data_IF_867166602150
#
_entry.id   IF_867166602150
#
_cell.length_a   1.000
_cell.length_b   1.000
_cell.length_c   1.000
_cell.angle_alpha   90.00
_cell.angle_beta   90.00
_cell.angle_gamma   90.00
#
_symmetry.space_group_name_H-M   'P 1'
#
loop_
_entity.id
_entity.type
_entity.pdbx_description
1 polymer ?
#
# COMPACT_ATOMS: atom_id res chain seq x y z
N UNK A 1 -23.12 40.39 21.20
CA UNK A 1 -22.12 39.31 20.02
C UNK A 1 -22.06 38.53 20.54
N UNK A 2 -23.00 37.45 19.44
CA UNK A 2 -23.59 35.68 19.84
C UNK A 2 -22.41 34.66 19.20
N UNK A 3 -22.18 33.71 19.55
CA UNK A 3 -20.85 32.96 18.76
C UNK A 3 -21.59 31.93 17.61
N UNK A 4 -22.67 32.77 17.26
CA UNK A 4 -23.70 32.53 16.08
C UNK A 4 -22.80 33.25 14.48
N UNK A 5 -22.85 34.17 14.48
CA UNK A 5 -22.04 35.22 13.49
C UNK A 5 -20.48 34.75 13.35
N UNK A 6 -19.75 34.12 14.20
CA UNK A 6 -18.56 33.94 13.59
C UNK A 6 -18.61 32.41 12.78
N UNK A 7 -19.50 31.45 12.84
CA UNK A 7 -19.99 30.46 12.48
C UNK A 7 -20.28 30.87 10.86
N UNK A 8 -21.11 31.70 10.53
CA UNK A 8 -21.13 32.62 8.92
C UNK A 8 -20.11 32.85 8.09
N UNK A 9 -18.68 32.60 8.68
CA UNK A 9 -17.52 33.48 7.82
C UNK A 9 -17.05 31.94 7.61
N UNK A 10 -17.08 30.60 7.49
CA UNK A 10 -16.10 29.54 7.63
C UNK A 10 -16.18 29.36 5.82
N UNK A 11 -15.59 29.55 5.37
CA UNK A 11 -15.16 29.19 3.53
C UNK A 11 -15.54 27.72 3.35
N UNK A 12 -16.74 27.44 3.38
CA UNK A 12 -17.19 25.80 2.70
C UNK A 12 -16.36 25.11 2.36
N UNK A 13 -16.37 24.11 3.53
CA UNK A 13 -15.50 22.83 3.77
C UNK A 13 -15.00 22.24 2.70
N UNK A 14 -15.71 22.35 2.16
CA UNK A 14 -15.67 21.55 0.76
C UNK A 14 -14.35 21.87 0.02
N UNK A 15 -13.93 22.88 0.13
CA UNK A 15 -12.47 23.17 -0.72
C UNK A 15 -11.23 23.05 0.10
N UNK A 16 -10.93 23.00 1.20
CA UNK A 16 -9.93 22.82 2.42
C UNK A 16 -9.72 20.71 2.18
N UNK A 17 -10.44 20.51 1.98
CA UNK A 17 -10.82 18.77 1.57
C UNK A 17 -9.65 18.39 0.32
N UNK A 18 -10.03 19.71 -0.86
CA UNK A 18 -9.52 19.05 -1.84
C UNK A 18 -8.20 19.34 -2.26
N UNK A 19 -7.63 19.94 -1.37
CA UNK A 19 -5.94 19.69 -1.06
C UNK A 19 -5.31 18.62 0.02
N UNK A 20 -6.27 17.95 0.78
CA UNK A 20 -5.71 17.10 1.73
C UNK A 20 -6.18 15.12 1.11
N UNK A 21 -6.93 15.28 -0.02
CA UNK A 21 -7.23 14.30 -0.78
C UNK A 21 -6.48 14.21 -2.24
N UNK A 22 -5.30 14.03 -2.40
CA UNK A 22 -4.68 14.22 -3.75
C UNK A 22 -3.99 12.90 -2.95
N UNK A 23 -4.47 11.97 -2.12
CA UNK A 23 -3.52 10.42 -2.26
C UNK A 23 -4.04 10.13 -3.80
N UNK A 24 -3.22 9.23 -4.11
CA UNK A 24 -3.54 8.47 -5.69
C UNK A 24 -4.49 7.70 -5.58
N UNK A 25 -5.98 8.59 -5.75
CA UNK A 25 -7.40 7.72 -5.86
C UNK A 25 -7.34 7.11 -7.41
N UNK A 26 -6.27 6.10 -7.46
CA UNK A 26 -6.87 5.63 -8.81
C UNK A 26 -7.86 4.63 -8.68
N UNK A 27 -8.92 4.58 -9.35
CA UNK A 27 -9.80 3.73 -10.00
C UNK A 27 -9.65 2.55 -8.99
N UNK A 28 -10.44 1.87 -8.45
CA UNK A 28 -10.25 0.16 -7.35
C UNK A 28 -9.62 -0.88 -8.90
N UNK A 29 -10.03 -0.31 -9.88
CA UNK A 29 -9.55 -1.14 -11.03
C UNK A 29 -8.30 -1.31 -11.23
N UNK A 30 -7.51 -0.15 -11.16
CA UNK A 30 -6.26 0.11 -12.09
C UNK A 30 -5.25 -0.27 -10.23
N UNK A 31 -6.13 0.13 -9.23
CA UNK A 31 -5.43 -0.60 -7.95
C UNK A 31 -5.04 -1.62 -8.09
N UNK A 32 -6.20 -2.83 -8.71
CA UNK A 32 -6.07 -4.07 -8.46
C UNK A 32 -4.74 -4.70 -9.63
N UNK A 33 -5.25 -4.23 -10.85
CA UNK A 33 -4.24 -4.43 -11.84
C UNK A 33 -2.60 -3.88 -11.32
N UNK A 34 -2.44 -2.78 -10.48
CA UNK A 34 -0.94 -2.25 -9.91
C UNK A 34 -0.69 -3.09 -8.96
N UNK A 35 -1.36 -3.85 -8.26
CA UNK A 35 -1.01 -5.06 -7.15
C UNK A 35 -1.16 -6.41 -7.70
N UNK A 36 -1.88 -6.40 -8.88
CA UNK A 36 -1.29 -8.15 -9.34
C UNK A 36 -0.19 -8.29 -10.22
N UNK A 37 0.26 -6.84 -10.81
CA UNK A 37 1.85 -6.40 -11.53
C UNK A 37 2.51 -6.89 -10.61
N UNK A 38 2.48 -5.83 -9.05
CA UNK A 38 3.42 -5.94 -8.10
C UNK A 38 3.90 -7.14 -7.54
N UNK A 39 2.55 -8.38 -7.18
CA UNK A 39 2.47 -9.75 -6.80
C UNK A 39 3.49 -10.57 -8.18
N UNK A 40 3.04 -10.06 -9.46
CA UNK A 40 4.00 -10.75 -10.30
C UNK A 40 5.35 -10.90 -10.64
N UNK A 41 5.86 -9.96 -10.30
CA UNK A 41 7.45 -9.37 -10.21
C UNK A 41 7.79 -9.80 -9.03
N UNK A 42 7.27 -9.56 -7.74
CA UNK A 42 8.00 -10.02 -6.42
C UNK A 42 7.88 -11.59 -7.01
N UNK A 43 6.96 -11.89 -6.89
CA UNK A 43 7.22 -13.61 -7.53
C UNK A 43 8.05 -14.07 -8.49
N UNK A 44 8.49 -13.32 -9.79
CA UNK A 44 9.32 -13.82 -10.24
C UNK A 44 10.99 -13.48 -10.23
N UNK A 45 10.72 -12.17 -9.56
CA UNK A 45 12.18 -11.72 -8.06
C UNK A 45 12.57 -12.94 -7.76
N UNK A 46 11.12 -13.24 -6.60
CA UNK A 46 11.85 -14.16 -5.03
C UNK A 46 12.21 -15.45 -5.94
N UNK A 47 11.42 -16.05 -7.09
CA UNK A 47 12.04 -17.18 -8.20
C UNK A 47 13.57 -17.36 -8.44
N UNK A 48 13.69 -16.35 -9.12
CA UNK A 48 15.09 -15.77 -9.72
C UNK A 48 16.03 -15.84 -8.22
N UNK A 49 16.09 -14.97 -7.31
CA UNK A 49 16.90 -14.91 -6.54
C UNK A 49 16.98 -16.76 -5.81
N UNK A 50 16.05 -17.12 -5.49
CA UNK A 50 16.21 -18.58 -4.93
C UNK A 50 16.57 -19.34 -5.92
N UNK A 51 16.65 -19.31 -7.51
CA UNK A 51 17.24 -20.52 -8.08
C UNK A 51 18.79 -19.88 -8.11
N UNK A 52 19.01 -18.64 -8.10
CA UNK A 52 20.78 -18.04 -8.36
C UNK A 52 21.22 -18.43 -6.69
N UNK A 53 20.46 -18.71 -5.86
CA UNK A 53 21.05 -18.86 -4.33
C UNK A 53 20.90 -20.14 -4.44
N UNK A 54 20.57 -20.87 -4.90
CA UNK A 54 20.10 -22.41 -4.59
C UNK A 54 21.17 -23.31 -4.05
N UNK A 55 22.54 -22.98 -4.20
CA UNK A 55 23.80 -23.88 -3.50
C UNK A 55 23.76 -23.17 -2.28
N UNK A 56 23.71 -21.46 -2.20
CA UNK A 56 23.98 -21.22 -1.17
C UNK A 56 23.11 -21.95 -0.14
N UNK A 57 21.75 -21.44 -0.77
CA UNK A 57 20.29 -22.29 0.83
C UNK A 57 20.84 -23.73 0.81
N UNK A 58 21.06 -24.52 -0.49
CA UNK A 58 21.40 -25.89 0.21
C UNK A 58 22.47 -26.08 1.21
N UNK A 59 23.52 -25.87 1.34
CA UNK A 59 24.67 -25.60 2.44
C UNK A 59 24.12 -24.74 3.45
N UNK A 60 23.24 -23.75 3.72
CA UNK A 60 22.71 -23.54 5.35
C UNK A 60 21.55 -23.11 4.88
N UNK A 61 20.87 -24.51 5.92
CA UNK A 61 19.41 -24.29 6.21
C UNK A 61 19.02 -22.97 6.96
N UNK A 62 19.83 -22.08 7.85
CA UNK A 62 19.78 -21.32 8.65
C UNK A 62 19.48 -19.73 7.46
N UNK A 63 20.39 -19.84 6.26
CA UNK A 63 20.45 -18.97 5.78
C UNK A 63 19.00 -18.93 4.81
N UNK A 64 18.34 -20.21 4.07
CA UNK A 64 17.66 -20.55 3.85
C UNK A 64 16.39 -19.69 4.70
N UNK A 65 15.94 -20.20 5.53
CA UNK A 65 14.95 -20.03 6.67
C UNK A 65 15.27 -18.33 6.90
N UNK A 66 16.44 -17.47 7.01
CA UNK A 66 16.20 -16.32 6.78
C UNK A 66 15.57 -15.47 5.48
N UNK A 67 16.07 -15.99 4.09
CA UNK A 67 15.69 -15.49 3.47
C UNK A 67 14.58 -15.76 3.23
N UNK A 68 13.58 -16.54 3.76
CA UNK A 68 12.15 -16.90 3.57
C UNK A 68 11.78 -15.69 4.48
N UNK A 69 11.64 -15.90 5.55
CA UNK A 69 11.61 -14.81 6.55
C UNK A 69 11.50 -13.29 5.94
N UNK A 70 12.94 -12.88 5.51
CA UNK A 70 12.92 -11.56 4.86
C UNK A 70 12.17 -11.37 3.86
N UNK A 71 11.51 -12.17 2.65
CA UNK A 71 10.30 -12.33 1.70
C UNK A 71 9.02 -12.03 2.44
N UNK A 72 8.83 -13.00 3.49
CA UNK A 72 7.83 -12.85 3.80
C UNK A 72 7.61 -11.73 4.75
N UNK A 73 8.39 -11.00 5.38
CA UNK A 73 8.23 -9.55 6.28
C UNK A 73 7.98 -8.62 4.84
N UNK A 74 8.78 -8.61 3.95
CA UNK A 74 8.71 -7.77 2.57
C UNK A 74 7.45 -7.76 2.52
N UNK A 75 6.71 -9.11 2.17
CA UNK A 75 5.29 -9.12 1.38
C UNK A 75 3.89 -8.67 2.46
N UNK A 76 4.50 -8.96 3.50
CA UNK A 76 3.72 -8.25 4.69
C UNK A 76 3.29 -7.16 5.15
N UNK A 77 4.47 -6.32 4.42
CA UNK A 77 4.95 -4.81 4.98
C UNK A 77 3.71 -4.30 3.64
N UNK A 78 4.58 -4.81 2.22
CA UNK A 78 3.90 -4.12 1.05
C UNK A 78 2.04 -4.18 1.33
N UNK A 79 1.58 -5.36 1.68
CA UNK A 79 0.27 -6.16 2.31
C UNK A 79 -0.33 -5.07 2.57
N UNK A 80 -0.04 -5.16 3.79
CA UNK A 80 0.22 -3.79 4.93
C UNK A 80 -0.53 -2.47 4.51
N UNK A 81 0.68 -1.55 3.17
CA UNK A 81 -0.06 -0.90 2.62
C UNK A 81 -0.93 -0.87 1.75
N UNK A 82 -0.80 -1.60 0.78
CA UNK A 82 -1.79 -2.02 -0.26
C UNK A 82 -3.65 -1.89 0.91
N UNK A 83 -3.68 -2.54 1.83
CA UNK A 83 -4.81 -2.28 2.93
C UNK A 83 -4.96 -1.21 3.24
N UNK A 84 -3.96 -0.51 3.55
CA UNK A 84 -3.88 1.34 3.88
C UNK A 84 -4.76 1.80 3.05
N UNK A 85 -4.24 1.44 1.44
CA UNK A 85 -4.44 2.40 0.16
C UNK A 85 -6.09 2.06 -0.22
N UNK A 86 -6.65 1.13 0.19
CA UNK A 86 -8.19 0.66 0.31
C UNK A 86 -8.80 1.22 0.86
N UNK A 87 -8.55 1.19 1.84
CA UNK A 87 -9.46 1.81 3.30
C UNK A 87 -9.16 2.92 3.09
N UNK A 88 -8.60 3.98 2.75
CA UNK A 88 -8.42 5.37 2.66
C UNK A 88 -9.20 5.64 0.92
N UNK A 89 -9.36 5.17 0.15
CA UNK A 89 -10.36 5.47 -1.06
C UNK A 89 -11.70 5.29 -0.74
N UNK A 90 -12.15 3.81 0.19
CA UNK A 90 -13.20 3.49 0.69
C UNK A 90 -13.99 4.47 1.44
N UNK A 91 -13.23 5.15 2.45
CA UNK A 91 -13.60 6.42 3.23
C UNK A 91 -14.12 7.46 2.34
N UNK A 92 -13.25 7.96 1.26
CA UNK A 92 -13.11 9.02 0.11
C UNK A 92 -14.05 9.06 -0.84
N UNK A 93 -14.61 7.68 -0.91
CA UNK A 93 -15.99 7.51 -2.06
C UNK A 93 -17.23 8.13 -1.32
N UNK A 94 -17.40 7.51 0.40
CA UNK A 94 -18.20 7.39 0.96
C UNK A 94 -18.70 8.68 1.11
N UNK A 95 -18.16 9.85 1.44
CA UNK A 95 -18.16 11.13 1.77
C UNK A 95 -18.06 11.92 0.50
#
# INVERSE_FOLDING_TARGET
>A
MTQQEKALILPKGKDILTWKIKTLARSPREMMITQSIFFAIYMIGSTLYMWGGWIMFSDSLYSLVGTILALAGIFAYVTGLLIRQKTIYNYTIKT
#
